data_IF_314114025416
#
_entry.id   IF_314114025416
#
_cell.length_a   1.000
_cell.length_b   1.000
_cell.length_c   1.000
_cell.angle_alpha   90.00
_cell.angle_beta   90.00
_cell.angle_gamma   90.00
#
_symmetry.space_group_name_H-M   'P 1'
#
loop_
_entity.id
_entity.type
_entity.pdbx_description
1 polymer ?
#
# COMPACT_ATOMS: atom_id res chain seq x y z
N UNK A 1 -20.59 6.93 9.20
CA UNK A 1 -21.27 5.51 8.76
C UNK A 1 -22.42 5.37 9.57
N UNK A 2 -23.42 5.55 8.91
CA UNK A 2 -24.99 5.01 9.45
C UNK A 2 -24.73 3.83 10.83
N UNK A 3 -25.49 4.51 11.75
CA UNK A 3 -25.69 3.87 13.12
C UNK A 3 -25.90 2.06 12.47
N UNK A 4 -26.63 2.08 12.08
CA UNK A 4 -27.33 0.92 11.41
C UNK A 4 -26.23 -0.15 10.80
N UNK A 5 -25.27 0.43 10.23
CA UNK A 5 -23.90 -0.71 10.66
C UNK A 5 -22.89 -1.14 11.37
N UNK A 6 -22.82 -0.46 12.44
CA UNK A 6 -22.72 -0.94 13.90
C UNK A 6 -23.75 -1.48 14.57
N UNK A 7 -24.97 -1.83 14.39
CA UNK A 7 -25.68 -2.83 14.64
C UNK A 7 -25.50 -3.69 13.87
N UNK A 8 -25.44 -3.90 12.78
CA UNK A 8 -25.17 -4.73 12.26
C UNK A 8 -23.86 -5.84 12.16
N UNK A 9 -22.81 -4.88 12.74
CA UNK A 9 -21.62 -5.50 13.12
C UNK A 9 -21.63 -6.61 14.40
N UNK A 10 -22.58 -5.53 15.75
CA UNK A 10 -23.17 -6.19 16.81
C UNK A 10 -23.63 -7.75 16.94
N UNK A 11 -24.75 -7.90 16.22
CA UNK A 11 -25.65 -8.58 15.61
C UNK A 11 -24.56 -9.82 14.65
N UNK A 12 -23.94 -9.47 14.28
CA UNK A 12 -23.29 -10.93 13.24
C UNK A 12 -22.11 -10.93 13.64
N UNK A 13 -21.35 -10.62 14.59
CA UNK A 13 -20.16 -10.83 15.09
C UNK A 13 -19.95 -10.97 16.38
N UNK A 14 -19.41 -11.75 16.82
CA UNK A 14 -19.02 -12.28 18.70
C UNK A 14 -17.71 -11.24 18.81
N UNK A 15 -17.51 -10.00 18.34
CA UNK A 15 -16.37 -9.49 18.22
C UNK A 15 -16.41 -8.36 19.86
N UNK A 16 -15.74 -8.39 21.10
CA UNK A 16 -15.70 -7.65 22.17
C UNK A 16 -15.73 -6.18 21.52
N UNK A 17 -16.74 -5.59 22.24
CA UNK A 17 -17.00 -3.69 22.39
C UNK A 17 -15.68 -3.09 21.68
N UNK A 18 -14.33 -3.42 22.45
CA UNK A 18 -13.33 -2.69 22.39
C UNK A 18 -12.55 -3.49 20.99
N UNK A 19 -12.56 -3.87 20.20
CA UNK A 19 -12.63 -4.04 18.54
C UNK A 19 -13.63 -3.22 17.86
N UNK A 20 -14.67 -2.60 18.34
CA UNK A 20 -15.37 -1.52 17.64
C UNK A 20 -14.53 -1.07 16.61
N UNK A 21 -13.77 0.12 16.94
CA UNK A 21 -13.25 0.48 15.63
C UNK A 21 -12.62 -0.01 14.30
N UNK A 22 -11.85 -1.22 15.19
CA UNK A 22 -11.13 -2.22 13.91
C UNK A 22 -12.20 -3.00 13.17
N UNK A 23 -13.62 -3.59 13.75
CA UNK A 23 -14.67 -3.88 12.76
C UNK A 23 -15.20 -3.07 12.01
N UNK A 24 -15.20 -1.65 12.51
CA UNK A 24 -15.65 -0.19 11.67
C UNK A 24 -14.75 0.08 10.33
N UNK A 25 -13.11 -0.20 10.84
CA UNK A 25 -12.59 -0.16 9.61
C UNK A 25 -12.43 -1.30 8.86
N UNK A 26 -12.49 -2.49 9.06
CA UNK A 26 -12.72 -3.72 8.09
C UNK A 26 -13.86 -3.79 6.95
N UNK A 27 -15.05 -3.26 7.97
CA UNK A 27 -16.36 -3.20 6.99
C UNK A 27 -15.69 -1.86 6.01
N UNK A 28 -15.85 -0.97 6.85
CA UNK A 28 -15.31 0.51 5.73
C UNK A 28 -14.28 -0.34 4.18
N UNK A 29 -13.44 -1.08 4.85
CA UNK A 29 -12.54 -1.89 3.76
C UNK A 29 -13.32 -2.80 2.69
N UNK A 30 -13.75 -3.90 3.44
CA UNK A 30 -15.02 -4.59 2.30
C UNK A 30 -16.11 -3.84 1.62
N UNK A 31 -16.53 -2.79 2.38
CA UNK A 31 -17.40 -1.92 1.45
C UNK A 31 -16.80 -1.01 0.28
N UNK A 32 -15.84 -0.65 0.22
CA UNK A 32 -14.56 0.21 -0.39
C UNK A 32 -14.16 -1.31 -2.00
N UNK A 33 -13.91 -2.30 -1.32
CA UNK A 33 -13.74 -3.27 -2.09
C UNK A 33 -14.68 -3.46 -3.29
N UNK A 34 -15.67 -4.16 -2.30
CA UNK A 34 -16.81 -4.27 -3.09
C UNK A 34 -17.35 -3.63 -4.27
N UNK A 35 -17.50 -2.11 -3.92
CA UNK A 35 -17.31 -1.17 -4.85
C UNK A 35 -17.05 -0.88 -6.05
N UNK A 36 -15.66 -1.14 -5.64
CA UNK A 36 -14.71 -1.33 -6.86
C UNK A 36 -14.82 -2.46 -7.90
N UNK A 37 -15.27 -3.79 -7.17
CA UNK A 37 -15.52 -4.90 -8.23
C UNK A 37 -16.91 -4.61 -9.16
N UNK A 38 -17.52 -4.40 -8.20
CA UNK A 38 -18.58 -2.95 -8.97
C UNK A 38 -18.82 -2.34 -10.01
N UNK A 39 -18.37 -1.41 -9.75
CA UNK A 39 -17.57 -0.37 -10.70
C UNK A 39 -16.73 -0.84 -12.15
N UNK A 40 -15.78 -1.95 -11.48
CA UNK A 40 -15.10 -2.75 -12.65
C UNK A 40 -16.14 -3.81 -13.57
N UNK A 41 -16.67 -4.53 -13.23
CA UNK A 41 -17.90 -5.38 -13.91
C UNK A 41 -19.24 -4.98 -14.06
N UNK A 42 -19.69 -4.00 -13.79
CA UNK A 42 -20.94 -2.69 -13.93
C UNK A 42 -20.69 -1.34 -14.93
N UNK A 43 -20.21 -0.93 -13.71
CA UNK A 43 -19.86 0.30 -14.53
C UNK A 43 -18.77 0.39 -15.69
N UNK A 44 -17.82 0.02 -15.46
CA UNK A 44 -16.60 -0.38 -16.84
C UNK A 44 -17.57 -0.73 -17.87
N UNK A 45 -18.03 -1.67 -17.99
CA UNK A 45 -18.56 -2.78 -19.14
C UNK A 45 -19.40 -1.76 -20.13
N UNK A 46 -20.12 -0.73 -20.27
CA UNK A 46 -20.70 0.14 -20.56
C UNK A 46 -19.99 1.58 -20.62
N UNK A 47 -20.13 1.93 -21.91
CA UNK A 47 -20.11 3.63 -22.37
C UNK A 47 -20.61 4.61 -21.97
N UNK A 48 -22.15 4.48 -22.14
CA UNK A 48 -23.34 5.22 -21.87
C UNK A 48 -23.83 5.13 -21.02
N UNK A 49 -24.10 6.37 -19.95
CA UNK A 49 -25.05 6.15 -18.27
C UNK A 49 -26.63 5.49 -18.17
N UNK A 50 -26.82 5.56 -19.42
CA UNK A 50 -28.53 4.72 -19.49
C UNK A 50 -28.18 3.56 -19.70
N UNK A 51 -27.26 2.46 -20.39
CA UNK A 51 -27.18 1.25 -20.69
C UNK A 51 -26.20 1.02 -19.29
N UNK A 52 -25.90 1.68 -18.28
CA UNK A 52 -25.29 1.21 -16.63
C UNK A 52 -26.57 1.46 -15.90
N UNK A 53 -27.44 2.68 -15.69
CA UNK A 53 -28.49 2.15 -14.89
C UNK A 53 -29.45 1.12 -15.56
N UNK A 54 -29.63 0.83 -16.83
CA UNK A 54 -30.50 -0.82 -17.13
C UNK A 54 -29.89 -1.44 -16.47
N UNK A 55 -28.48 -1.75 -16.69
CA UNK A 55 -27.92 -2.94 -15.76
C UNK A 55 -27.33 -2.88 -14.49
N UNK A 56 -28.27 -2.93 -13.56
CA UNK A 56 -28.40 -3.35 -12.42
C UNK A 56 -27.89 -4.26 -11.63
N UNK A 57 -26.95 -4.67 -11.31
CA UNK A 57 -26.35 -5.50 -10.46
C UNK A 57 -27.40 -6.01 -9.05
N UNK A 58 -27.20 -7.77 -9.31
CA UNK A 58 -28.35 -8.27 -8.70
C UNK A 58 -28.40 -8.08 -7.36
N UNK A 59 -27.65 -8.18 -6.62
CA UNK A 59 -27.23 -7.41 -4.84
C UNK A 59 -27.46 -5.81 -4.85
N UNK A 60 -27.79 -5.02 -5.75
CA UNK A 60 -27.71 -3.75 -5.48
C UNK A 60 -29.08 -3.32 -5.93
N UNK A 61 -29.65 -2.87 -4.63
CA UNK A 61 -31.16 -1.65 -5.24
C UNK A 61 -30.97 -0.89 -5.92
N UNK A 62 -31.59 -0.82 -7.07
CA UNK A 62 -31.80 0.05 -8.31
C UNK A 62 -31.45 1.52 -7.70
N UNK A 63 -31.69 2.16 -6.94
CA UNK A 63 -32.13 3.52 -6.49
C UNK A 63 -30.26 3.91 -6.32
N UNK A 64 -29.71 2.65 -4.88
CA UNK A 64 -27.91 2.65 -4.63
C UNK A 64 -27.24 3.12 -5.98
N UNK A 65 -27.83 1.95 -6.82
CA UNK A 65 -26.79 2.02 -8.12
C UNK A 65 -26.98 3.34 -8.99
N UNK A 66 -28.32 3.69 -9.69
CA UNK A 66 -28.20 5.13 -9.80
C UNK A 66 -27.56 6.42 -9.20
N UNK A 67 -27.41 6.14 -8.41
CA UNK A 67 -26.29 7.59 -7.91
C UNK A 67 -24.81 6.88 -7.50
N UNK A 68 -24.52 5.79 -7.57
CA UNK A 68 -23.21 5.06 -7.93
C UNK A 68 -22.80 5.78 -9.47
N UNK A 69 -23.77 5.38 -10.25
CA UNK A 69 -23.24 5.37 -11.45
C UNK A 69 -23.39 7.01 -12.02
N UNK A 70 -24.32 7.78 -11.39
CA UNK A 70 -24.06 9.39 -11.29
C UNK A 70 -22.22 10.03 -10.95
N UNK A 71 -22.62 9.30 -9.69
CA UNK A 71 -21.33 9.58 -9.07
C UNK A 71 -20.00 9.06 -9.93
N UNK A 72 -19.67 7.98 -10.47
CA UNK A 72 -18.60 7.54 -11.35
C UNK A 72 -18.59 8.30 -12.56
N UNK A 73 -20.11 8.55 -12.73
CA UNK A 73 -19.78 9.40 -14.61
C UNK A 73 -19.45 11.09 -14.31
N UNK A 74 -19.07 11.37 -12.84
CA UNK A 74 -18.78 12.94 -12.49
C UNK A 74 -17.32 13.45 -13.05
N UNK A 75 -16.78 14.19 -13.78
CA UNK A 75 -15.12 15.15 -14.09
C UNK A 75 -14.31 14.57 -12.95
N UNK A 76 -15.01 15.51 -11.78
CA UNK A 76 -14.35 14.91 -10.13
C UNK A 76 -13.81 13.38 -9.90
N UNK A 77 -14.72 12.70 -9.96
CA UNK A 77 -14.89 11.20 -9.58
C UNK A 77 -13.67 10.70 -10.79
N UNK A 78 -13.60 11.05 -11.95
CA UNK A 78 -12.58 10.23 -13.57
C UNK A 78 -11.50 11.20 -12.77
N UNK A 79 -11.52 12.17 -12.68
CA UNK A 79 -9.83 13.13 -12.26
C UNK A 79 -9.61 13.08 -10.79
N UNK A 80 -9.94 11.93 -10.58
CA UNK A 80 -9.42 11.84 -8.93
C UNK A 80 -8.97 10.23 -8.99
N UNK A 81 -10.12 9.53 -9.75
CA UNK A 81 -9.60 8.84 -10.07
C UNK A 81 -7.64 8.29 -11.01
N UNK A 82 -7.35 8.97 -11.76
CA UNK A 82 -6.90 8.93 -12.76
C UNK A 82 -5.56 9.38 -11.92
N UNK A 83 -5.63 10.52 -10.97
CA UNK A 83 -4.66 11.20 -9.99
C UNK A 83 -4.07 9.85 -8.83
N UNK A 84 -5.30 9.25 -8.90
CA UNK A 84 -4.78 7.89 -7.60
C UNK A 84 -4.42 6.79 -8.43
N UNK A 85 -4.54 6.59 -9.77
CA UNK A 85 -4.04 5.79 -10.64
C UNK A 85 -2.37 6.57 -10.88
N UNK A 86 -2.02 7.23 -11.18
CA UNK A 86 -0.87 7.69 -11.73
C UNK A 86 -0.27 7.65 -10.04
N UNK A 87 -0.71 8.07 -8.95
CA UNK A 87 0.10 7.83 -7.33
C UNK A 87 0.46 6.14 -7.02
N UNK A 88 -0.32 5.25 -7.65
CA UNK A 88 0.27 4.19 -7.63
C UNK A 88 1.00 3.27 -8.39
N UNK A 89 1.03 3.96 -9.93
CA UNK A 89 2.16 3.76 -10.87
C UNK A 89 3.22 4.26 -9.99
N UNK A 90 3.29 4.76 -9.09
CA UNK A 90 5.00 5.47 -8.61
C UNK A 90 5.01 4.83 -6.92
N UNK A 91 4.45 3.85 -6.53
CA UNK A 91 4.74 2.86 -5.69
C UNK A 91 5.29 1.69 -6.44
N UNK A 92 6.72 1.89 -5.88
CA UNK A 92 7.78 1.23 -6.27
C UNK A 92 8.79 0.59 -5.01
N UNK A 93 9.91 -0.03 -4.91
CA UNK A 93 10.81 -0.93 -4.46
C UNK A 93 10.23 -1.72 -2.73
N UNK A 94 8.74 -1.98 -3.50
CA UNK A 94 8.45 -2.98 -2.10
C UNK A 94 9.40 -3.78 -1.69
N UNK A 95 9.52 -4.04 -0.19
CA UNK A 95 9.92 -5.35 0.55
C UNK A 95 8.96 -6.65 0.23
N UNK A 96 9.90 -7.58 0.15
CA UNK A 96 10.00 -9.02 -0.32
C UNK A 96 10.02 -10.29 1.46
N UNK A 97 10.06 -9.62 2.37
CA UNK A 97 10.01 -10.60 3.47
C UNK A 97 9.12 -11.02 4.01
N UNK A 98 7.77 -11.19 3.75
CA UNK A 98 6.58 -11.45 3.34
C UNK A 98 6.14 -11.44 4.78
N UNK A 99 5.61 -12.30 5.94
CA UNK A 99 5.31 -12.57 7.04
C UNK A 99 6.36 -11.69 8.09
N UNK A 100 7.49 -11.65 7.66
CA UNK A 100 8.14 -11.13 8.19
C UNK A 100 8.43 -9.86 8.62
N UNK A 101 8.74 -9.52 9.58
CA UNK A 101 8.52 -7.91 9.78
C UNK A 101 9.99 -7.53 10.48
N UNK A 102 10.35 -6.11 10.45
CA UNK A 102 11.26 -5.50 9.81
C UNK A 102 12.09 -5.78 11.35
N UNK A 103 11.11 -6.03 12.38
CA UNK A 103 11.66 -6.16 13.84
C UNK A 103 12.28 -7.72 13.74
N UNK A 104 11.95 -8.59 13.56
CA UNK A 104 12.39 -10.13 12.76
C UNK A 104 13.59 -10.24 12.25
N UNK A 105 13.28 -9.23 11.24
CA UNK A 105 14.53 -9.36 10.32
C UNK A 105 15.57 -8.24 10.75
N UNK A 106 15.52 -7.49 11.86
CA UNK A 106 16.62 -6.95 12.58
C UNK A 106 17.37 -7.69 13.47
N UNK A 107 16.11 -8.70 14.06
CA UNK A 107 16.84 -9.70 15.07
C UNK A 107 17.84 -10.75 14.34
N UNK A 108 17.11 -11.26 13.08
CA UNK A 108 17.91 -11.92 12.42
C UNK A 108 19.45 -11.76 11.82
N UNK A 109 19.28 -10.30 11.50
CA UNK A 109 20.75 -9.76 11.45
C UNK A 109 21.48 -9.59 12.33
N UNK A 110 20.98 -8.80 13.60
CA UNK A 110 21.66 -8.90 14.73
C UNK A 110 22.27 -10.38 14.84
N UNK A 111 21.66 -11.58 14.93
CA UNK A 111 22.01 -12.95 15.60
C UNK A 111 23.05 -13.54 14.05
N UNK A 112 23.29 -12.70 13.20
CA UNK A 112 24.47 -12.69 12.06
C UNK A 112 25.53 -11.91 12.70
N UNK A 113 26.10 -11.23 13.24
CA UNK A 113 26.52 -10.46 13.39
C UNK A 113 26.28 -9.23 12.36
N UNK A 114 25.37 -8.92 11.36
CA UNK A 114 25.34 -8.23 10.74
C UNK A 114 24.78 -7.15 11.12
N UNK A 115 24.92 -5.61 9.85
CA UNK A 115 24.67 -4.38 10.23
C UNK A 115 22.75 -4.29 10.46
N UNK A 116 22.52 -3.55 11.47
CA UNK A 116 21.00 -3.30 11.84
C UNK A 116 20.50 -2.18 11.19
N UNK A 117 21.19 -1.45 10.94
CA UNK A 117 21.12 0.00 10.45
C UNK A 117 19.76 0.01 9.16
N UNK A 118 19.73 1.03 8.92
CA UNK A 118 18.33 1.57 7.93
C UNK A 118 18.11 0.97 6.62
N UNK A 119 19.90 0.91 5.86
CA UNK A 119 20.28 0.98 4.66
C UNK A 119 20.42 -0.71 4.94
N UNK A 120 20.78 -1.27 5.69
CA UNK A 120 21.11 -2.66 5.93
C UNK A 120 20.02 -3.50 5.40
N UNK A 121 19.06 -3.23 6.18
CA UNK A 121 17.45 -3.34 6.27
C UNK A 121 16.91 -3.55 5.05
N UNK A 122 17.21 -2.09 4.78
CA UNK A 122 16.38 -1.71 3.43
C UNK A 122 16.74 -2.52 2.07
N UNK A 123 18.24 -2.94 2.37
CA UNK A 123 18.61 -3.54 1.44
C UNK A 123 18.49 -5.44 1.26
N UNK A 124 18.48 -5.77 2.85
CA UNK A 124 18.30 -7.17 2.92
C UNK A 124 16.58 -7.69 2.83
N UNK A 125 15.89 -6.20 2.92
CA UNK A 125 14.11 -6.55 2.92
C UNK A 125 13.65 -6.71 1.41
N UNK A 126 14.52 -6.47 0.56
CA UNK A 126 14.20 -6.09 -1.12
C UNK A 126 15.48 -7.06 -1.89
N UNK A 127 15.86 -7.86 -1.14
CA UNK A 127 17.01 -9.33 -1.74
C UNK A 127 15.99 -10.62 -1.84
N UNK A 128 16.00 -11.00 -2.57
CA UNK A 128 15.92 -13.10 -2.66
C UNK A 128 17.07 -13.52 -1.98
N UNK A 129 16.62 -14.97 -2.07
CA UNK A 129 17.01 -15.73 -1.46
C UNK A 129 18.54 -15.86 -1.64
N UNK A 130 19.07 -16.03 -2.54
CA UNK A 130 20.14 -15.18 -3.93
C UNK A 130 20.58 -13.89 -3.36
N UNK A 131 20.49 -13.07 -2.44
CA UNK A 131 21.16 -11.84 -2.01
C UNK A 131 20.75 -10.55 -3.67
N UNK A 132 19.85 -11.24 -4.60
CA UNK A 132 19.59 -10.04 -5.65
C UNK A 132 18.17 -9.63 -5.47
N UNK A 133 18.53 -8.35 -5.74
CA UNK A 133 17.21 -7.58 -6.57
C UNK A 133 16.53 -7.97 -7.66
N UNK A 134 15.19 -8.09 -7.57
CA UNK A 134 14.80 -9.29 -8.58
C UNK A 134 14.24 -7.89 -9.46
N UNK A 135 14.16 -7.00 -9.29
CA UNK A 135 13.35 -5.76 -10.28
C UNK A 135 14.42 -4.75 -10.54
N UNK A 136 14.39 -4.19 -11.48
CA UNK A 136 15.59 -3.20 -11.86
C UNK A 136 15.60 -1.71 -11.40
N UNK A 137 14.25 -1.62 -10.69
CA UNK A 137 14.21 -0.08 -10.06
C UNK A 137 15.10 -0.33 -8.10
N UNK A 138 14.56 -1.65 -7.76
CA UNK A 138 15.47 -1.69 -6.33
C UNK A 138 16.95 -1.94 -6.74
N UNK A 139 17.25 -3.02 -7.75
CA UNK A 139 18.45 -2.86 -8.06
C UNK A 139 19.34 -1.61 -8.12
N UNK A 140 18.06 -0.91 -9.13
CA UNK A 140 19.51 0.23 -9.47
C UNK A 140 19.75 1.45 -8.11
N UNK A 141 18.60 1.57 -6.81
CA UNK A 141 18.53 2.05 -6.03
C UNK A 141 19.70 1.55 -4.86
N UNK A 142 19.76 0.11 -4.92
CA UNK A 142 21.08 -0.11 -3.59
C UNK A 142 22.09 0.12 -4.39
N UNK A 143 22.22 0.12 -6.08
CA UNK A 143 23.59 -0.11 -6.24
C UNK A 143 23.93 1.78 -6.20
N UNK A 144 22.99 2.80 -5.98
CA UNK A 144 23.06 3.78 -6.25
C UNK A 144 23.75 4.08 -4.81
N UNK A 145 23.01 3.36 -3.07
CA UNK A 145 23.35 3.11 -2.04
C UNK A 145 25.27 3.04 -2.11
N UNK A 146 24.69 1.93 -2.28
CA UNK A 146 26.31 1.16 -2.38
C UNK A 146 27.97 2.04 -3.03
N UNK A 147 27.49 2.91 -4.08
CA UNK A 147 28.75 3.75 -4.72
C UNK A 147 28.55 4.50 -3.91
N UNK A 148 27.75 5.52 -3.48
CA UNK A 148 27.63 6.17 -2.53
C UNK A 148 28.66 6.33 -0.95
N UNK A 149 27.90 4.97 -0.68
CA UNK A 149 28.80 4.34 0.10
C UNK A 149 30.48 4.21 0.23
N UNK A 150 30.73 3.39 -1.03
CA UNK A 150 32.22 3.28 -1.96
C UNK A 150 32.67 4.77 -1.53
N UNK A 151 32.17 5.37 -2.06
CA UNK A 151 32.85 7.24 -2.26
C UNK A 151 33.44 7.74 -0.79
N UNK A 152 32.96 7.10 0.40
CA UNK A 152 33.16 7.15 2.16
C UNK A 152 34.88 6.25 1.97
N UNK A 153 35.76 6.80 2.64
CA UNK A 153 36.79 6.03 3.15
C UNK A 153 36.31 5.01 4.35
N UNK A 154 36.58 3.62 4.54
CA UNK A 154 35.36 2.86 5.15
C UNK A 154 35.82 2.62 6.48
N UNK A 155 36.64 3.81 6.85
CA UNK A 155 36.47 3.99 8.61
C UNK A 155 35.29 5.27 9.38
N UNK A 156 35.22 5.92 8.23
CA UNK A 156 34.44 6.48 7.84
C UNK A 156 32.39 6.51 7.97
N UNK A 157 32.64 5.17 7.36
CA UNK A 157 31.30 5.01 6.82
C UNK A 157 30.28 4.15 8.09
N UNK A 158 30.65 5.04 8.82
CA UNK A 158 29.63 4.52 10.53
C UNK A 158 28.30 5.15 9.75
N UNK A 159 27.19 4.78 10.67
CA UNK A 159 25.51 4.42 11.12
C UNK A 159 25.10 5.89 10.56
N UNK A 160 26.16 6.86 11.46
CA UNK A 160 25.11 8.32 10.45
C UNK A 160 25.56 8.67 9.32
N UNK A 161 26.64 8.53 8.39
CA UNK A 161 26.86 8.32 7.29
C UNK A 161 26.11 7.62 6.18
N UNK A 162 25.52 6.24 6.68
CA UNK A 162 24.88 5.24 6.24
C UNK A 162 23.37 6.06 6.11
N UNK A 163 22.85 6.50 7.37
CA UNK A 163 21.81 7.25 7.14
C UNK A 163 21.39 8.59 6.18
N UNK A 164 23.17 9.33 5.81
CA UNK A 164 22.60 10.53 5.36
C UNK A 164 22.75 9.58 3.75
N UNK A 165 23.68 8.83 3.23
CA UNK A 165 23.71 8.31 1.97
C UNK A 165 22.00 7.71 2.00
N UNK A 166 21.35 6.57 3.09
CA UNK A 166 20.39 6.43 2.51
C UNK A 166 19.49 7.51 2.32
N UNK A 167 19.12 8.56 3.23
CA UNK A 167 18.27 9.91 3.12
C UNK A 167 18.53 10.61 1.89
N UNK A 168 19.66 10.57 1.06
CA UNK A 168 19.87 11.00 -0.30
C UNK A 168 20.15 10.32 -1.08
N UNK A 169 19.51 9.97 -1.17
CA UNK A 169 19.22 8.06 -2.21
C UNK A 169 17.34 8.34 -2.12
N UNK A 170 16.85 7.98 -1.08
CA UNK A 170 15.27 7.54 -0.95
C UNK A 170 14.51 9.25 -0.47
N UNK A 171 15.50 9.89 -0.43
CA UNK A 171 14.35 10.97 0.27
C UNK A 171 14.02 11.07 1.44
N UNK A 172 13.76 12.08 2.36
CA UNK A 172 12.78 12.15 4.01
C UNK A 172 12.12 11.00 3.95
N UNK A 173 11.71 10.53 5.19
CA UNK A 173 10.42 10.17 5.55
C UNK A 173 9.21 10.71 4.93
N UNK A 174 8.06 9.48 4.55
CA UNK A 174 7.05 10.27 4.23
C UNK A 174 6.12 10.47 4.93
N UNK A 175 4.80 11.19 5.39
CA UNK A 175 3.92 10.69 6.65
C UNK A 175 3.02 9.30 6.33
N UNK A 176 3.51 8.42 7.57
CA UNK A 176 2.79 7.85 7.16
C UNK A 176 3.86 6.29 6.32
N UNK A 177 4.51 6.83 5.81
CA UNK A 177 5.62 5.60 4.67
C UNK A 177 7.32 5.51 5.83
N UNK A 178 7.36 4.52 6.41
CA UNK A 178 8.81 4.61 6.89
C UNK A 178 9.46 3.38 5.57
N UNK A 179 10.65 4.02 5.02
CA UNK A 179 11.68 3.44 4.05
C UNK A 179 12.35 2.18 4.74
#
# INVERSE_FOLDING_TARGET
MPEDVLRDVEDNTNAPAEYKDNCLRSVGKYWKDWKGCLKSKYFNAYKMNEERIKNVPPRVESNQWNTLVQYWGTEEAAVLADKNKRNREQQGLHHRTGRTSFAELRRELANKGDATDRMSVFVKSRQDTSGRAPDEETAEVISQMEQRLSDVPEPEQTQPIQERVFTSVMGPDGHGRVA
#
